data_IF_997094624378
#
_entry.id   IF_997094624378
#
_cell.length_a   1.000
_cell.length_b   1.000
_cell.length_c   1.000
_cell.angle_alpha   90.00
_cell.angle_beta   90.00
_cell.angle_gamma   90.00
#
_symmetry.space_group_name_H-M   'P 1'
#
loop_
_entity.id
_entity.type
_entity.pdbx_description
1 polymer ?
#
# COMPACT_ATOMS: atom_id res chain seq x y z
N UNK A 1 -14.47 8.01 -7.54
CA UNK A 1 -14.07 6.42 -6.83
C UNK A 1 -14.75 6.04 -5.41
N UNK A 2 -15.37 5.38 -5.39
CA UNK A 2 -15.70 5.12 -4.28
C UNK A 2 -15.32 5.08 -2.68
N UNK A 3 -13.76 5.54 -2.77
CA UNK A 3 -13.01 5.38 -2.10
C UNK A 3 -12.41 4.31 -1.16
N UNK A 4 -11.59 4.45 0.07
CA UNK A 4 -11.35 3.20 0.82
C UNK A 4 -12.02 2.69 1.81
N UNK A 5 -13.35 3.32 2.48
CA UNK A 5 -13.88 3.06 3.19
C UNK A 5 -15.27 1.54 2.45
N UNK A 6 -14.83 2.13 1.45
CA UNK A 6 -16.31 1.36 0.54
C UNK A 6 -15.64 0.25 -0.06
N UNK A 7 -14.25 0.20 -0.50
CA UNK A 7 -13.61 -0.69 -1.13
C UNK A 7 -11.90 -0.19 -0.85
N UNK A 8 -11.30 -1.32 -0.34
CA UNK A 8 -10.07 -1.07 0.20
C UNK A 8 -8.90 -0.89 -0.77
N UNK A 9 -9.26 -1.30 -1.86
CA UNK A 9 -8.18 -0.82 -3.16
C UNK A 9 -8.71 -1.16 -4.20
N UNK A 10 -8.04 -1.18 -5.64
CA UNK A 10 -8.37 -0.98 -6.47
C UNK A 10 -8.02 -2.64 -6.85
N UNK A 11 -7.67 -3.22 -6.06
CA UNK A 11 -6.55 -4.61 -6.79
C UNK A 11 -7.84 -6.07 -5.96
N UNK A 12 -8.48 -5.88 -7.17
CA UNK A 12 -9.90 -7.11 -7.01
C UNK A 12 -10.57 -7.37 -7.81
N UNK A 13 -11.29 -9.05 -7.94
CA UNK A 13 -12.22 -9.03 -8.66
C UNK A 13 -13.65 -9.09 -8.13
N UNK A 14 -14.49 -9.03 -9.27
CA UNK A 14 -15.89 -8.64 -8.97
C UNK A 14 -16.30 -10.35 -9.65
N UNK A 15 -17.57 -10.91 -8.28
CA UNK A 15 -17.52 -12.39 -8.58
C UNK A 15 -19.17 -11.84 -8.69
N UNK A 16 -20.44 -12.12 -9.91
CA UNK A 16 -21.54 -12.57 -9.17
C UNK A 16 -21.92 -13.45 -8.86
N UNK A 17 -22.46 -13.68 -7.58
CA UNK A 17 -23.30 -14.08 -6.89
C UNK A 17 -24.68 -13.97 -6.83
N UNK A 18 -25.67 -14.31 -7.93
CA UNK A 18 -27.33 -13.99 -8.02
C UNK A 18 -27.17 -12.83 -8.38
N UNK A 19 -28.02 -12.33 -8.00
CA UNK A 19 -28.29 -10.61 -7.64
C UNK A 19 -27.36 -9.82 -6.90
N UNK A 20 -26.09 -10.36 -6.36
CA UNK A 20 -25.00 -9.53 -5.85
C UNK A 20 -23.53 -9.80 -6.45
N UNK A 21 -23.00 -9.08 -5.96
CA UNK A 21 -21.89 -9.08 -6.59
C UNK A 21 -20.60 -8.63 -5.02
N UNK A 22 -19.54 -10.14 -4.88
CA UNK A 22 -18.63 -9.91 -4.11
C UNK A 22 -17.63 -9.79 -4.52
N UNK A 23 -17.06 -9.01 -4.03
CA UNK A 23 -15.66 -8.11 -4.45
C UNK A 23 -14.46 -9.01 -3.20
N UNK A 24 -13.76 -9.53 -4.18
CA UNK A 24 -12.81 -10.26 -3.20
C UNK A 24 -11.13 -9.50 -4.05
N UNK A 25 -10.20 -9.35 -3.05
CA UNK A 25 -9.61 -8.69 -3.20
C UNK A 25 -8.06 -8.74 -1.79
N UNK A 26 -7.53 -7.40 -2.34
CA UNK A 26 -6.05 -7.60 -1.73
C UNK A 26 -5.17 -5.67 -1.61
N UNK A 27 -4.69 -5.94 -0.60
CA UNK A 27 -4.20 -4.43 -0.26
C UNK A 27 -4.99 -3.67 0.82
N UNK A 28 -4.39 -2.43 0.83
CA UNK A 28 -5.61 -0.89 1.44
C UNK A 28 -4.88 0.15 0.96
N UNK A 29 -5.45 1.20 0.08
CA UNK A 29 -5.05 2.38 -0.50
C UNK A 29 -4.89 2.04 -1.31
N UNK A 30 -4.51 3.23 -2.34
CA UNK A 30 -4.07 3.63 -3.83
C UNK A 30 -2.63 2.66 -3.88
N UNK A 31 -1.76 2.13 -3.74
CA UNK A 31 -1.04 1.02 -3.74
C UNK A 31 0.73 1.98 -4.72
N UNK A 32 0.84 3.12 -4.24
CA UNK A 32 1.54 3.87 -4.61
C UNK A 32 2.25 4.62 -3.19
N UNK A 33 4.01 4.37 -3.72
CA UNK A 33 5.06 4.59 -2.72
C UNK A 33 4.97 3.84 -1.58
N UNK A 34 5.25 4.34 -0.52
CA UNK A 34 5.26 3.73 0.71
C UNK A 34 4.17 2.74 1.25
N UNK A 35 4.24 1.16 0.76
CA UNK A 35 3.49 0.48 2.20
C UNK A 35 3.59 0.50 3.54
N UNK A 36 2.71 1.04 4.38
CA UNK A 36 3.42 1.05 5.45
C UNK A 36 3.33 0.28 6.59
N UNK A 37 2.34 -1.34 6.38
CA UNK A 37 2.86 -2.32 6.97
C UNK A 37 3.96 -3.14 6.09
N UNK A 38 4.03 -2.72 4.62
CA UNK A 38 5.86 -3.19 4.19
C UNK A 38 6.80 -2.56 5.07
N UNK A 39 6.45 -1.50 5.23
CA UNK A 39 7.86 -0.78 6.35
C UNK A 39 7.56 -1.15 7.48
N UNK A 40 6.89 -1.80 8.10
CA UNK A 40 7.29 -2.22 9.27
C UNK A 40 7.74 -3.76 9.32
N UNK A 41 7.54 -4.02 8.08
CA UNK A 41 8.09 -5.65 8.36
C UNK A 41 9.37 -5.26 8.07
N UNK A 42 9.91 -4.13 7.37
CA UNK A 42 11.37 -4.09 6.99
C UNK A 42 11.81 -3.75 8.26
N UNK A 43 11.03 -2.33 9.27
CA UNK A 43 11.72 -2.21 10.15
C UNK A 43 12.28 -3.37 11.68
N UNK A 44 11.16 -4.56 11.69
CA UNK A 44 11.24 -5.14 12.59
C UNK A 44 12.14 -6.27 11.66
N UNK A 45 13.03 -5.90 10.71
CA UNK A 45 14.29 -6.97 10.28
C UNK A 45 15.25 -6.19 10.40
N UNK A 46 15.03 -5.25 11.45
CA UNK A 46 16.53 -4.29 11.48
C UNK A 46 16.79 -3.28 10.61
N UNK A 47 15.77 -3.20 9.88
CA UNK A 47 15.88 -1.83 9.02
C UNK A 47 15.46 -0.74 9.30
N UNK A 48 16.68 0.28 9.04
CA UNK A 48 16.38 1.68 9.12
C UNK A 48 15.21 2.36 8.43
N UNK A 49 14.85 3.79 8.54
CA UNK A 49 14.27 4.58 8.33
C UNK A 49 14.98 4.81 6.36
N UNK A 50 16.17 5.32 6.62
CA UNK A 50 17.01 5.87 5.08
C UNK A 50 16.84 4.53 4.32
N UNK A 51 17.16 3.35 4.34
CA UNK A 51 17.15 1.81 3.82
C UNK A 51 15.50 1.77 2.97
N UNK A 52 14.80 1.90 4.40
CA UNK A 52 13.16 2.01 4.05
C UNK A 52 12.59 2.63 2.47
N UNK A 53 12.97 3.77 2.81
CA UNK A 53 12.76 5.16 1.80
C UNK A 53 13.12 4.59 0.51
N UNK A 54 14.44 4.20 0.86
CA UNK A 54 15.24 4.27 -0.39
C UNK A 54 14.24 3.11 -1.28
N UNK A 55 13.79 2.12 -0.62
CA UNK A 55 13.15 0.81 -1.22
C UNK A 55 11.87 1.72 -2.32
N UNK A 56 10.93 2.07 -1.29
CA UNK A 56 9.85 2.79 -1.81
C UNK A 56 9.69 3.82 -2.85
N UNK A 57 10.99 4.54 -2.80
CA UNK A 57 11.18 5.80 -3.45
C UNK A 57 12.52 5.42 -4.40
N UNK A 58 13.00 4.90 -5.53
CA UNK A 58 14.31 4.46 -6.26
C UNK A 58 14.38 5.86 -6.58
N UNK A 59 15.86 6.40 -6.55
CA UNK A 59 16.22 7.26 -6.62
C UNK A 59 16.33 8.76 -5.90
N UNK A 60 15.42 8.30 -4.79
CA UNK A 60 15.49 9.76 -4.12
C UNK A 60 16.54 10.01 -2.94
N UNK A 61 16.92 11.31 -3.04
CA UNK A 61 17.57 12.13 -2.25
C UNK A 61 16.96 12.37 -0.62
N UNK A 62 17.43 12.31 0.40
CA UNK A 62 17.36 12.39 1.84
C UNK A 62 17.94 13.83 2.05
N UNK A 63 17.32 14.87 2.20
CA UNK A 63 18.07 16.29 2.76
C UNK A 63 17.37 17.09 3.98
N UNK A 64 18.33 17.36 5.27
CA UNK A 64 17.59 17.61 5.84
C UNK A 64 16.81 19.11 5.82
N UNK A 65 15.05 19.45 6.14
CA UNK A 65 14.93 20.84 5.99
C UNK A 65 15.22 21.48 6.91
N UNK A 66 15.67 22.58 6.80
CA UNK A 66 15.44 24.07 7.23
C UNK A 66 15.03 25.43 7.14
#
# INVERSE_FOLDING_TARGET
ALGTSELRSTAFTALRAGTKFRFDGRGWGHGVGLCQWGAEGFARRGENALAIVRHYYPGVEIERYR
#
